data_IF_852806788956
#
_entry.id   IF_852806788956
#
_cell.length_a   1.000
_cell.length_b   1.000
_cell.length_c   1.000
_cell.angle_alpha   90.00
_cell.angle_beta   90.00
_cell.angle_gamma   90.00
#
_symmetry.space_group_name_H-M   'P 1'
#
loop_
_entity.id
_entity.type
_entity.pdbx_description
1 polymer ?
#
# COMPACT_ATOMS: atom_id res chain seq x y z
N UNK A 1 -52.57 5.78 66.84
CA UNK A 1 -52.21 4.84 65.84
C UNK A 1 -52.60 5.33 64.61
N UNK A 2 -53.67 6.03 63.82
CA UNK A 2 -53.16 5.98 62.62
C UNK A 2 -52.18 6.67 61.86
N UNK A 3 -51.54 7.61 62.29
CA UNK A 3 -49.56 8.06 61.85
C UNK A 3 -48.72 6.96 61.66
N UNK A 4 -49.16 5.80 62.67
CA UNK A 4 -47.97 4.92 62.66
C UNK A 4 -48.17 4.33 61.29
N UNK A 5 -49.23 3.70 60.80
CA UNK A 5 -49.78 2.46 60.19
C UNK A 5 -49.57 3.65 58.54
N UNK A 6 -49.84 4.74 58.45
CA UNK A 6 -49.38 5.36 57.37
C UNK A 6 -47.74 5.86 57.03
N UNK A 7 -47.44 5.66 57.65
CA UNK A 7 -45.42 5.42 57.86
C UNK A 7 -45.22 4.38 57.45
N UNK A 8 -45.57 2.71 57.61
CA UNK A 8 -45.59 2.19 57.25
C UNK A 8 -45.89 1.47 55.95
N UNK A 9 -47.09 2.19 55.76
CA UNK A 9 -47.97 1.96 53.93
C UNK A 9 -46.96 3.09 53.18
N UNK A 10 -46.39 3.67 53.44
CA UNK A 10 -45.38 4.61 52.61
C UNK A 10 -43.61 4.06 52.51
N UNK A 11 -43.71 3.59 53.74
CA UNK A 11 -42.39 2.56 53.57
C UNK A 11 -42.57 1.33 52.68
N UNK A 12 -43.74 0.69 53.03
CA UNK A 12 -43.89 -0.73 51.53
C UNK A 12 -43.87 -0.16 50.41
N UNK A 13 -44.52 1.09 50.11
CA UNK A 13 -44.61 1.14 49.08
C UNK A 13 -43.18 1.67 47.77
N UNK A 14 -42.32 2.68 48.90
CA UNK A 14 -41.27 2.84 48.36
C UNK A 14 -40.21 1.99 48.48
N UNK A 15 -40.56 0.72 49.44
CA UNK A 15 -39.72 -0.77 48.85
C UNK A 15 -39.72 -1.23 48.39
N UNK A 16 -41.15 -1.47 47.89
CA UNK A 16 -41.43 -2.38 46.18
C UNK A 16 -41.03 -1.39 45.32
N UNK A 17 -41.22 0.03 45.15
CA UNK A 17 -40.61 0.53 43.74
C UNK A 17 -39.42 0.69 43.77
N UNK A 18 -38.28 0.19 45.26
CA UNK A 18 -36.90 -0.45 44.73
C UNK A 18 -36.75 -1.41 44.21
N UNK A 19 -37.45 -2.44 44.43
CA UNK A 19 -37.59 -3.66 44.09
C UNK A 19 -37.59 -3.60 42.22
N UNK A 20 -38.79 -3.01 41.54
CA UNK A 20 -39.40 -3.03 40.76
C UNK A 20 -38.82 -2.20 39.29
N UNK A 21 -37.28 -1.14 39.95
CA UNK A 21 -36.21 -0.98 38.88
C UNK A 21 -35.73 -1.87 38.01
N UNK A 22 -36.06 -1.73 36.49
CA UNK A 22 -35.22 -2.49 35.70
C UNK A 22 -34.01 -1.96 35.86
N UNK A 23 -33.16 -3.57 35.76
CA UNK A 23 -31.68 -3.31 35.61
C UNK A 23 -31.48 -3.41 34.11
N UNK A 24 -31.12 -1.38 34.20
CA UNK A 24 -30.17 -1.45 32.31
C UNK A 24 -29.26 -2.07 32.37
N UNK A 25 -29.72 -3.15 31.67
CA UNK A 25 -28.03 -3.73 30.98
C UNK A 25 -27.48 -2.86 30.49
N UNK A 26 -26.22 -2.80 30.79
CA UNK A 26 -25.14 -1.84 30.19
C UNK A 26 -24.62 -2.24 28.77
N UNK A 27 -25.37 -1.46 28.20
CA UNK A 27 -24.73 -1.84 26.80
C UNK A 27 -23.09 -1.58 26.37
N UNK A 28 -22.61 -2.49 26.67
CA UNK A 28 -20.95 -2.81 26.42
C UNK A 28 -20.62 -2.70 25.01
N UNK A 29 -20.67 -1.42 24.60
CA UNK A 29 -20.76 -1.99 22.80
C UNK A 29 -19.20 -2.79 23.19
N UNK A 30 -19.07 -3.77 22.74
CA UNK A 30 -17.58 -4.59 22.37
C UNK A 30 -16.36 -3.49 21.27
N UNK A 31 -15.72 -2.71 22.16
CA UNK A 31 -14.99 -2.22 21.17
C UNK A 31 -13.50 -3.15 21.37
N UNK A 32 -13.61 -4.05 20.32
CA UNK A 32 -11.79 -4.84 20.21
C UNK A 32 -11.07 -3.91 20.39
N UNK A 33 -10.26 -4.45 21.05
CA UNK A 33 -8.90 -3.55 21.46
C UNK A 33 -8.31 -3.66 20.12
N UNK A 34 -8.51 -4.22 19.06
CA UNK A 34 -7.87 -4.03 17.87
C UNK A 34 -8.14 -3.10 16.57
N UNK A 35 -9.56 -2.60 17.01
CA UNK A 35 -10.06 -1.47 16.38
C UNK A 35 -9.18 -0.42 17.16
N UNK A 36 -8.93 0.01 18.09
CA UNK A 36 -8.19 1.57 18.78
C UNK A 36 -6.95 1.59 18.82
N UNK A 37 -5.88 0.53 18.76
CA UNK A 37 -4.66 0.51 18.88
C UNK A 37 -4.36 0.36 17.37
N UNK A 38 -2.98 1.42 17.13
CA UNK A 38 -1.98 1.47 16.01
C UNK A 38 -0.80 0.79 16.76
N UNK A 39 0.08 -0.04 16.06
CA UNK A 39 1.39 -0.30 16.95
C UNK A 39 2.11 0.72 16.61
N UNK A 40 3.10 1.07 17.74
CA UNK A 40 4.15 1.98 17.65
C UNK A 40 5.16 1.21 17.11
N UNK A 41 5.95 1.53 16.26
CA UNK A 41 6.87 0.78 15.50
C UNK A 41 6.70 0.03 14.07
N UNK A 42 5.79 0.45 13.47
CA UNK A 42 4.88 0.22 12.09
C UNK A 42 5.62 0.59 11.30
N UNK A 43 7.09 0.63 10.54
CA UNK A 43 7.31 1.30 9.48
C UNK A 43 7.37 0.30 8.25
N UNK A 44 7.17 1.32 7.15
CA UNK A 44 7.13 0.99 5.46
C UNK A 44 8.77 0.89 5.19
N UNK A 45 9.01 -0.01 4.85
CA UNK A 45 10.31 0.21 4.09
C UNK A 45 9.79 0.19 2.53
N UNK A 46 10.55 1.64 2.32
CA UNK A 46 10.87 2.17 0.67
C UNK A 46 11.71 1.11 -0.04
N UNK A 47 11.09 0.67 -1.14
CA UNK A 47 11.57 -0.55 -2.34
C UNK A 47 12.20 0.71 -3.43
N UNK A 48 13.18 0.47 -3.64
CA UNK A 48 13.35 1.38 -4.91
C UNK A 48 14.14 0.38 -6.21
N UNK A 49 13.89 0.47 -7.41
CA UNK A 49 14.45 -0.13 -8.75
C UNK A 49 14.57 0.22 -9.44
N UNK A 50 15.78 -0.18 -10.26
CA UNK A 50 15.92 0.24 -11.72
C UNK A 50 15.56 -0.25 -13.04
N UNK A 51 14.04 -0.11 -13.55
CA UNK A 51 13.62 -0.95 -14.54
C UNK A 51 13.82 -0.42 -16.56
N UNK A 52 13.41 -1.01 -16.81
CA UNK A 52 12.85 -0.83 -18.59
C UNK A 52 11.95 -1.15 -18.97
N UNK A 53 10.72 -0.16 -19.33
CA UNK A 53 9.39 -0.10 -19.78
C UNK A 53 9.90 -0.52 -21.09
N UNK A 54 9.30 -1.34 -22.12
CA UNK A 54 9.16 -1.51 -23.55
C UNK A 54 8.44 -1.56 -24.36
N UNK A 55 8.28 -1.57 -25.69
CA UNK A 55 7.09 -1.46 -26.12
C UNK A 55 6.45 -0.01 -26.28
N UNK A 56 6.90 0.97 -25.98
CA UNK A 56 6.31 2.42 -26.55
C UNK A 56 5.74 2.41 -28.31
N UNK A 57 5.15 3.60 -28.13
CA UNK A 57 4.70 3.55 -29.85
C UNK A 57 5.90 4.92 -30.03
N UNK A 58 6.93 4.95 -29.93
CA UNK A 58 7.92 6.08 -30.63
C UNK A 58 8.15 6.95 -29.48
N UNK A 59 7.41 6.66 -27.77
CA UNK A 59 7.67 7.85 -27.02
C UNK A 59 8.62 7.48 -25.53
N UNK A 60 9.12 6.45 -26.27
CA UNK A 60 10.41 6.06 -24.76
C UNK A 60 11.25 6.92 -25.35
N UNK A 61 12.44 6.56 -24.50
CA UNK A 61 13.84 7.96 -24.25
C UNK A 61 15.29 7.51 -25.91
N UNK A 62 15.18 8.81 -26.29
CA UNK A 62 15.87 9.85 -27.36
C UNK A 62 17.54 8.94 -27.36
N UNK A 63 18.16 8.31 -28.55
CA UNK A 63 19.31 7.25 -28.29
C UNK A 63 20.53 8.78 -27.99
N UNK A 64 20.03 9.83 -28.48
CA UNK A 64 21.12 10.76 -27.52
C UNK A 64 20.87 11.85 -26.72
N UNK A 65 20.32 11.14 -26.23
CA UNK A 65 19.78 12.04 -24.41
C UNK A 65 19.76 11.11 -23.52
N UNK A 66 19.89 9.92 -24.08
CA UNK A 66 19.71 8.65 -22.44
C UNK A 66 20.62 7.58 -22.88
N UNK A 67 22.30 7.87 -22.41
CA UNK A 67 23.17 7.01 -22.78
C UNK A 67 22.96 5.54 -21.91
N UNK A 68 22.19 5.65 -20.50
CA UNK A 68 21.95 5.03 -19.38
C UNK A 68 20.53 3.84 -20.20
N UNK A 69 19.30 4.14 -20.98
CA UNK A 69 18.66 3.20 -22.08
C UNK A 69 19.00 2.45 -22.65
N UNK A 70 20.40 3.16 -23.38
CA UNK A 70 21.31 2.05 -24.54
C UNK A 70 21.96 1.41 -23.94
N UNK A 71 22.84 1.38 -22.32
CA UNK A 71 23.73 0.42 -22.10
C UNK A 71 22.84 -0.96 -20.95
N UNK A 72 22.00 -0.25 -20.83
CA UNK A 72 20.83 -1.30 -19.41
C UNK A 72 20.24 -2.16 -20.69
N UNK A 73 19.32 -1.69 -21.65
CA UNK A 73 18.98 -2.60 -22.93
C UNK A 73 20.22 -3.53 -23.39
N UNK A 74 21.63 -2.96 -23.72
CA UNK A 74 22.10 -3.83 -24.33
C UNK A 74 22.97 -5.11 -23.08
N UNK A 75 23.20 -4.84 -22.03
CA UNK A 75 23.43 -5.38 -21.53
C UNK A 75 22.63 -6.64 -20.53
N UNK A 76 20.93 -5.84 -20.84
CA UNK A 76 19.89 -7.14 -20.68
C UNK A 76 19.97 -7.98 -21.60
N UNK A 77 19.83 -7.61 -23.10
CA UNK A 77 19.94 -8.42 -23.83
C UNK A 77 20.97 -9.31 -24.28
N UNK A 78 22.33 -9.27 -23.69
CA UNK A 78 23.94 -10.25 -23.38
C UNK A 78 23.65 -11.11 -22.21
N UNK A 79 22.65 -10.42 -21.63
CA UNK A 79 22.49 -11.43 -20.46
C UNK A 79 21.14 -12.47 -20.78
N UNK A 80 20.80 -12.39 -22.05
CA UNK A 80 19.70 -12.91 -22.66
C UNK A 80 20.22 -14.03 -23.96
N UNK A 81 21.61 -13.70 -23.76
CA UNK A 81 22.45 -14.67 -24.55
C UNK A 81 22.23 -13.58 -26.68
N UNK A 82 21.52 -12.77 -26.88
CA UNK A 82 21.90 -11.88 -27.99
C UNK A 82 23.00 -11.15 -27.73
N UNK A 83 23.89 -10.98 -28.85
CA UNK A 83 24.58 -10.05 -29.16
C UNK A 83 24.23 -8.83 -29.74
N UNK A 84 24.77 -8.05 -29.36
CA UNK A 84 23.90 -6.64 -29.60
C UNK A 84 25.69 -5.86 -30.31
N UNK A 85 26.59 -6.39 -30.39
CA UNK A 85 27.63 -5.85 -31.10
C UNK A 85 27.65 -4.95 -32.35
N UNK A 86 27.49 -3.31 -32.87
CA UNK A 86 27.56 -2.71 -33.44
C UNK A 86 26.35 -2.65 -34.21
N UNK A 87 25.06 -3.24 -33.38
CA UNK A 87 23.38 -2.76 -34.00
C UNK A 87 23.07 -1.23 -33.24
N UNK A 88 22.44 -0.42 -33.64
CA UNK A 88 21.51 0.52 -33.15
C UNK A 88 20.58 0.54 -32.71
N UNK A 89 20.53 -0.06 -31.28
CA UNK A 89 18.88 0.02 -30.86
C UNK A 89 18.11 1.00 -30.98
N UNK A 90 17.10 0.23 -31.52
CA UNK A 90 15.97 1.84 -31.47
C UNK A 90 15.50 2.03 -30.40
N UNK A 91 16.11 3.00 -29.51
CA UNK A 91 15.26 2.98 -27.83
C UNK A 91 14.35 3.66 -28.03
N UNK A 92 13.84 4.65 -29.04
CA UNK A 92 12.43 5.10 -28.85
C UNK A 92 11.82 4.35 -28.49
N UNK A 93 11.70 3.30 -28.55
CA UNK A 93 10.38 2.00 -28.19
C UNK A 93 10.85 1.61 -26.74
N UNK A 94 11.80 2.30 -25.84
CA UNK A 94 12.21 1.34 -24.71
C UNK A 94 12.15 2.91 -23.94
N UNK A 95 11.85 3.08 -22.44
CA UNK A 95 12.23 4.52 -21.60
C UNK A 95 13.42 3.51 -20.49
N UNK A 96 13.92 3.83 -20.08
CA UNK A 96 14.84 3.39 -18.42
C UNK A 96 13.98 4.38 -17.63
N UNK A 97 13.55 3.22 -16.65
CA UNK A 97 12.61 3.80 -15.02
C UNK A 97 12.76 3.62 -13.77
N UNK A 98 12.38 4.74 -13.22
CA UNK A 98 13.02 4.09 -11.76
C UNK A 98 11.64 3.45 -11.38
N UNK A 99 11.18 2.38 -10.31
CA UNK A 99 10.35 2.45 -9.92
C UNK A 99 10.48 2.69 -8.08
N UNK A 100 9.70 2.45 -7.31
CA UNK A 100 8.94 2.90 -5.73
C UNK A 100 8.24 2.28 -5.31
N UNK A 101 8.55 1.66 -4.42
CA UNK A 101 7.09 1.03 -3.34
C UNK A 101 7.32 1.28 -2.29
N UNK A 102 6.08 1.19 -1.68
CA UNK A 102 6.41 0.98 -0.18
C UNK A 102 5.85 -0.40 0.15
N UNK A 103 6.83 -1.32 0.87
CA UNK A 103 6.34 -2.26 1.41
C UNK A 103 5.98 -2.15 3.14
N UNK A 104 4.51 -2.82 2.72
CA UNK A 104 4.12 -2.74 4.05
C UNK A 104 4.31 -3.38 4.84
N UNK A 105 4.48 -2.99 6.61
CA UNK A 105 4.61 -4.27 7.34
C UNK A 105 4.23 -5.60 7.17
N UNK A 106 4.67 -6.83 7.68
CA UNK A 106 4.72 -7.83 7.28
C UNK A 106 4.16 -8.62 5.79
N UNK A 107 4.75 -7.73 5.13
CA UNK A 107 4.14 -8.44 4.20
C UNK A 107 5.06 -10.00 3.43
N UNK A 108 3.66 -10.54 3.61
CA UNK A 108 4.22 -12.07 2.73
C UNK A 108 4.37 -12.44 1.33
N UNK A 109 5.28 -13.17 1.16
CA UNK A 109 5.40 -13.78 -0.40
C UNK A 109 4.57 -13.93 -0.78
N UNK A 110 4.22 -13.49 -2.27
CA UNK A 110 3.13 -13.45 -3.48
C UNK A 110 2.54 -12.18 -2.96
N UNK A 111 2.77 -11.46 -1.62
CA UNK A 111 1.33 -10.43 -1.54
C UNK A 111 1.59 -9.34 -2.69
N UNK A 112 0.82 -8.47 -3.07
CA UNK A 112 0.52 -7.33 -4.07
C UNK A 112 0.65 -5.99 -3.51
N UNK A 113 1.68 -5.16 -4.66
CA UNK A 113 1.61 -3.88 -3.54
C UNK A 113 1.75 -2.74 -4.80
N UNK A 114 1.37 -1.44 -4.55
CA UNK A 114 1.56 -0.76 -5.78
C UNK A 114 2.65 -0.23 -5.86
N UNK A 115 2.95 0.23 -7.16
CA UNK A 115 4.35 1.02 -7.46
C UNK A 115 3.64 2.14 -8.06
N UNK A 116 4.94 2.53 -8.15
CA UNK A 116 4.91 4.20 -8.72
C UNK A 116 6.04 3.81 -9.86
N UNK A 117 6.11 4.29 -10.89
CA UNK A 117 7.19 4.32 -12.30
C UNK A 117 7.11 5.68 -12.40
N UNK A 118 8.71 5.94 -12.57
CA UNK A 118 8.63 7.18 -12.98
C UNK A 118 9.71 7.06 -14.87
N UNK A 119 9.77 7.60 -15.44
CA UNK A 119 11.10 7.73 -16.65
C UNK A 119 11.96 8.65 -15.94
N UNK A 120 12.87 8.01 -16.16
CA UNK A 120 14.59 8.53 -15.73
C UNK A 120 15.10 9.51 -16.87
N UNK A 121 14.83 9.15 -18.11
CA UNK A 121 15.28 10.21 -19.59
C UNK A 121 14.42 10.81 -19.77
N UNK A 122 14.11 11.41 -21.14
CA UNK A 122 13.54 11.91 -21.87
C UNK A 122 12.37 11.38 -22.29
N UNK A 123 11.98 10.12 -22.16
CA UNK A 123 10.57 9.91 -22.70
C UNK A 123 9.44 10.85 -22.20
N UNK A 124 8.56 10.70 -23.42
CA UNK A 124 7.54 11.43 -23.56
C UNK A 124 5.90 10.84 -22.68
N UNK A 125 6.02 9.49 -23.05
CA UNK A 125 5.49 8.71 -21.91
C UNK A 125 5.37 7.39 -22.06
N UNK A 126 4.92 6.97 -20.79
CA UNK A 126 5.04 5.48 -20.55
C UNK A 126 3.84 4.52 -20.96
N UNK A 127 2.62 5.17 -21.61
CA UNK A 127 1.24 4.71 -21.54
C UNK A 127 1.72 3.53 -22.89
N UNK A 128 0.76 2.60 -22.23
CA UNK A 128 1.11 1.29 -23.67
C UNK A 128 2.16 0.52 -23.63
N UNK A 129 3.02 0.67 -22.97
CA UNK A 129 4.42 -0.11 -22.54
C UNK A 129 4.47 -1.15 -21.53
N UNK A 130 5.15 -2.00 -21.23
CA UNK A 130 5.78 -3.03 -20.69
C UNK A 130 6.88 -3.09 -19.76
N UNK A 131 6.56 -2.96 -18.31
CA UNK A 131 7.49 -2.42 -17.27
C UNK A 131 8.18 -4.31 -17.87
N UNK A 132 9.23 -4.35 -17.94
CA UNK A 132 10.47 -5.58 -17.54
C UNK A 132 10.73 -5.90 -15.72
N UNK A 133 10.74 -7.16 -15.81
CA UNK A 133 10.72 -7.59 -14.10
C UNK A 133 12.17 -7.01 -13.51
N UNK A 134 11.58 -6.01 -12.78
CA UNK A 134 12.33 -5.31 -11.81
C UNK A 134 12.93 -5.56 -10.34
N UNK A 135 13.91 -5.92 -9.90
CA UNK A 135 14.48 -5.68 -8.97
C UNK A 135 13.95 -4.65 -8.05
N UNK A 136 13.36 -5.11 -6.66
CA UNK A 136 13.31 -3.85 -5.96
C UNK A 136 14.10 -3.92 -4.60
N UNK A 137 14.97 -3.05 -4.05
CA UNK A 137 15.90 -2.93 -3.12
C UNK A 137 15.50 -2.00 -2.12
N UNK A 138 15.44 -2.19 -0.65
CA UNK A 138 15.11 -1.40 0.28
C UNK A 138 15.11 -2.54 2.10
#
# INVERSE_FOLDING_TARGET
>A
MKTQLMRRLCAAIFGTAMVLMPTMDAFAASARIKDIVDFEGIRENQLVGYGLVVGLNGTGDSLNNSPFTKQSLQSMLERLGVNTAGENVRTANVAAVMVTANLPPFATQGSRMDVSVAALGDSDSLQGGTLLVTPLLG
#
